data_IF_239189575211
#
_entry.id   IF_239189575211
#
_cell.length_a   1.000
_cell.length_b   1.000
_cell.length_c   1.000
_cell.angle_alpha   90.00
_cell.angle_beta   90.00
_cell.angle_gamma   90.00
#
_symmetry.space_group_name_H-M   'P 1'
#
loop_
_entity.id
_entity.type
_entity.pdbx_description
1 polymer ?
#
# COMPACT_ATOMS: atom_id res chain seq x y z
N UNK A 1 -84.38 36.36 -21.87
CA UNK A 1 -83.78 36.18 -20.22
C UNK A 1 -82.65 35.19 -20.68
N UNK A 2 -82.50 34.16 -21.71
CA UNK A 2 -81.92 32.95 -21.44
C UNK A 2 -80.00 33.53 -21.91
N UNK A 3 -80.65 34.30 -22.95
CA UNK A 3 -78.96 34.91 -23.26
C UNK A 3 -78.10 35.91 -22.69
N UNK A 4 -78.91 36.07 -21.78
CA UNK A 4 -78.05 37.32 -20.81
C UNK A 4 -77.27 36.28 -19.51
N UNK A 5 -78.08 35.30 -19.40
CA UNK A 5 -77.68 34.18 -18.12
C UNK A 5 -76.35 33.54 -18.46
N UNK A 6 -76.79 33.07 -19.74
CA UNK A 6 -75.84 32.26 -20.63
C UNK A 6 -74.13 33.03 -20.35
N UNK A 7 -74.11 34.53 -21.20
CA UNK A 7 -73.46 35.43 -21.00
C UNK A 7 -72.54 35.36 -19.25
N UNK A 8 -73.35 35.26 -18.39
CA UNK A 8 -72.81 35.92 -17.27
C UNK A 8 -72.27 34.29 -16.30
N UNK A 9 -72.74 33.06 -17.52
CA UNK A 9 -72.16 31.90 -17.07
C UNK A 9 -70.59 32.17 -17.41
N UNK A 10 -70.55 32.00 -18.47
CA UNK A 10 -69.50 32.26 -19.69
C UNK A 10 -68.81 32.84 -18.93
N UNK A 11 -68.96 34.27 -18.94
CA UNK A 11 -67.77 35.25 -17.72
C UNK A 11 -67.48 34.84 -16.73
N UNK A 12 -68.31 34.32 -16.10
CA UNK A 12 -68.10 33.64 -14.70
C UNK A 12 -67.51 32.41 -14.56
N UNK A 13 -67.09 31.29 -15.83
CA UNK A 13 -66.44 30.22 -16.03
C UNK A 13 -65.05 30.93 -16.55
N UNK A 14 -64.93 32.02 -17.25
CA UNK A 14 -63.75 32.38 -17.82
C UNK A 14 -62.87 33.15 -16.72
N UNK A 15 -63.41 34.00 -16.15
CA UNK A 15 -63.10 34.71 -14.78
C UNK A 15 -62.31 33.75 -13.70
N UNK A 16 -63.02 32.15 -13.92
CA UNK A 16 -62.59 31.30 -12.46
C UNK A 16 -61.47 30.43 -13.43
N UNK A 17 -61.17 30.16 -14.80
CA UNK A 17 -60.12 29.77 -15.72
C UNK A 17 -58.99 30.97 -15.44
N UNK A 18 -59.21 32.53 -15.64
CA UNK A 18 -58.23 33.19 -15.01
C UNK A 18 -57.80 33.18 -13.91
N UNK A 19 -58.47 33.23 -13.06
CA UNK A 19 -58.40 33.09 -11.34
C UNK A 19 -57.49 31.90 -11.51
N UNK A 20 -57.59 30.67 -11.44
CA UNK A 20 -56.68 29.43 -11.67
C UNK A 20 -55.29 29.57 -12.24
N UNK A 21 -55.48 30.51 -13.53
CA UNK A 21 -54.25 30.14 -14.23
C UNK A 21 -53.31 31.50 -13.66
N UNK A 22 -54.13 32.26 -12.90
CA UNK A 22 -53.51 33.43 -12.37
C UNK A 22 -52.95 32.75 -10.98
N UNK A 23 -53.65 31.77 -10.28
CA UNK A 23 -53.48 30.85 -9.26
C UNK A 23 -51.72 30.16 -9.54
N UNK A 24 -51.80 29.32 -10.35
CA UNK A 24 -51.28 28.37 -10.53
C UNK A 24 -49.86 29.63 -11.08
N UNK A 25 -50.03 30.40 -11.99
CA UNK A 25 -48.93 31.37 -12.41
C UNK A 25 -47.80 31.47 -11.25
N UNK A 26 -49.09 32.12 -9.87
CA UNK A 26 -47.91 32.41 -9.31
C UNK A 26 -47.03 31.66 -8.44
N UNK A 27 -47.52 30.33 -8.58
CA UNK A 27 -46.77 29.36 -7.70
C UNK A 27 -45.27 29.28 -8.49
N UNK A 28 -45.33 29.86 -9.96
CA UNK A 28 -43.79 29.77 -10.86
C UNK A 28 -43.17 31.34 -10.69
N UNK A 29 -43.81 32.34 -9.77
CA UNK A 29 -43.04 33.16 -9.44
C UNK A 29 -42.24 33.29 -8.63
N UNK A 30 -42.32 32.22 -7.49
CA UNK A 30 -41.72 32.74 -6.71
C UNK A 30 -41.17 31.01 -6.12
N UNK A 31 -39.89 31.14 -5.85
CA UNK A 31 -39.17 29.21 -5.50
C UNK A 31 -38.31 29.38 -4.27
N UNK A 32 -38.79 28.30 -3.28
CA UNK A 32 -38.35 28.57 -1.81
C UNK A 32 -36.99 27.72 -1.84
N UNK A 33 -35.85 28.19 -1.34
CA UNK A 33 -34.42 27.42 -2.07
C UNK A 33 -34.44 26.84 -0.46
N UNK A 34 -33.80 26.08 -0.46
CA UNK A 34 -33.93 25.22 0.86
C UNK A 34 -32.48 25.35 1.40
N UNK A 35 -32.49 25.36 2.87
CA UNK A 35 -31.16 25.39 3.40
C UNK A 35 -30.01 23.88 2.75
N UNK A 36 -29.12 24.11 2.70
CA UNK A 36 -27.80 23.50 1.95
C UNK A 36 -28.00 23.31 1.03
N UNK A 37 -28.88 23.73 0.20
CA UNK A 37 -28.52 23.82 -1.34
C UNK A 37 -28.37 25.24 -2.12
N UNK A 38 -27.85 25.43 -3.68
CA UNK A 38 -27.26 26.12 -4.30
C UNK A 38 -28.17 26.35 -5.11
N UNK A 39 -29.12 27.88 -5.51
CA UNK A 39 -30.54 27.86 -6.40
C UNK A 39 -29.76 28.07 -7.69
N UNK A 40 -29.96 27.53 -8.90
CA UNK A 40 -29.73 28.34 -10.16
C UNK A 40 -30.90 28.62 -10.96
N UNK A 41 -31.14 29.96 -10.93
CA UNK A 41 -31.96 30.45 -11.84
C UNK A 41 -31.96 30.79 -13.10
N UNK A 42 -32.54 30.30 -14.06
CA UNK A 42 -32.31 30.81 -15.47
C UNK A 42 -33.23 31.77 -16.39
N UNK A 43 -33.29 32.37 -15.97
CA UNK A 43 -34.19 33.54 -16.89
C UNK A 43 -34.42 32.80 -18.21
N UNK A 44 -36.40 32.81 -18.41
CA UNK A 44 -36.36 32.49 -19.91
C UNK A 44 -36.40 33.04 -20.93
N UNK A 45 -36.54 34.91 -20.62
CA UNK A 45 -36.07 36.10 -21.42
C UNK A 45 -35.01 36.04 -22.14
N UNK A 46 -34.19 36.10 -20.99
CA UNK A 46 -32.92 37.06 -21.09
C UNK A 46 -31.79 35.95 -21.31
N UNK A 47 -32.39 34.70 -20.90
CA UNK A 47 -31.15 33.90 -20.34
C UNK A 47 -30.34 33.53 -19.39
N UNK A 48 -30.27 34.94 -18.70
CA UNK A 48 -29.35 34.96 -17.55
C UNK A 48 -29.47 34.29 -16.43
N UNK A 49 -28.25 34.07 -16.14
CA UNK A 49 -28.15 33.17 -14.47
C UNK A 49 -28.13 33.43 -13.49
N UNK A 50 -28.95 33.69 -12.46
CA UNK A 50 -29.25 34.06 -10.96
C UNK A 50 -28.55 33.21 -10.25
N UNK A 51 -28.01 33.07 -9.11
CA UNK A 51 -27.19 32.37 -8.18
C UNK A 51 -27.70 32.71 -7.05
N UNK A 52 -28.48 31.58 -6.51
CA UNK A 52 -28.72 32.12 -4.84
C UNK A 52 -28.22 30.97 -3.68
N UNK A 53 -27.26 31.55 -2.76
CA UNK A 53 -26.75 30.24 -1.81
C UNK A 53 -27.98 30.48 -0.61
N UNK A 54 -28.49 31.83 -0.56
CA UNK A 54 -29.56 31.55 1.23
C UNK A 54 -30.30 31.16 0.82
N UNK A 55 -30.84 30.37 1.78
CA UNK A 55 -32.31 30.03 1.63
C UNK A 55 -33.62 30.84 1.71
N UNK A 56 -34.38 30.50 1.78
CA UNK A 56 -35.76 31.34 1.73
C UNK A 56 -36.37 31.77 0.14
N UNK A 57 -37.47 32.65 0.43
CA UNK A 57 -38.08 32.64 -1.09
C UNK A 57 -37.39 33.29 -2.39
N UNK A 58 -37.45 32.99 -3.43
CA UNK A 58 -36.81 34.03 -4.13
C UNK A 58 -37.78 34.44 -5.28
N UNK A 59 -37.31 35.49 -6.14
CA UNK A 59 -37.92 35.10 -7.43
C UNK A 59 -37.38 34.51 -8.28
N UNK A 60 -38.49 33.76 -9.19
CA UNK A 60 -38.25 33.00 -10.15
C UNK A 60 -38.43 33.20 -11.38
N UNK A 61 -39.68 34.00 -11.54
CA UNK A 61 -40.23 34.58 -13.00
C UNK A 61 -40.46 33.73 -13.81
N UNK A 62 -40.64 32.57 -13.79
CA UNK A 62 -40.91 31.45 -14.82
C UNK A 62 -39.51 30.92 -15.30
N UNK A 63 -38.33 31.09 -14.71
CA UNK A 63 -37.41 30.54 -14.50
C UNK A 63 -37.03 29.14 -14.44
N UNK A 64 -36.22 28.45 -15.81
CA UNK A 64 -36.11 26.94 -15.25
C UNK A 64 -35.01 26.97 -13.76
N UNK A 65 -35.47 26.52 -12.96
CA UNK A 65 -35.05 26.59 -11.52
C UNK A 65 -33.74 25.03 -11.69
N UNK A 66 -32.64 24.98 -10.88
CA UNK A 66 -31.70 23.93 -11.25
C UNK A 66 -31.26 24.39 -9.36
N UNK A 67 -30.99 22.80 -9.00
CA UNK A 67 -30.70 22.67 -7.38
C UNK A 67 -29.25 21.89 -7.34
N UNK A 68 -28.05 22.53 -6.95
CA UNK A 68 -27.18 21.89 -6.53
C UNK A 68 -26.91 21.88 -5.13
N UNK A 69 -26.56 20.69 -4.55
CA UNK A 69 -26.30 20.88 -2.70
C UNK A 69 -25.21 21.74 -2.59
N UNK A 70 -24.73 22.63 -1.58
CA UNK A 70 -23.60 22.80 -1.47
C UNK A 70 -22.33 22.57 -0.91
N UNK A 71 -22.46 20.91 -0.37
CA UNK A 71 -21.48 20.05 0.03
C UNK A 71 -22.38 18.42 -0.57
N UNK A 72 -21.53 17.74 -1.60
CA UNK A 72 -21.91 16.23 -1.59
C UNK A 72 -20.43 15.31 -1.72
N UNK A 73 -20.88 13.79 -1.44
CA UNK A 73 -20.14 12.90 -1.46
C UNK A 73 -20.45 12.22 -2.76
N UNK A 74 -19.14 12.26 -3.64
CA UNK A 74 -18.99 11.22 -4.32
C UNK A 74 -18.73 9.88 -3.90
N UNK A 75 -19.19 8.78 -3.37
CA UNK A 75 -19.41 7.53 -3.46
C UNK A 75 -18.63 6.35 -4.13
N UNK A 76 -17.65 5.61 -4.10
CA UNK A 76 -17.23 4.40 -5.25
C UNK A 76 -17.25 3.28 -4.54
N UNK A 77 -18.38 2.63 -3.72
CA UNK A 77 -18.03 1.11 -3.07
C UNK A 77 -17.94 0.67 -3.72
N UNK A 78 -17.15 -0.89 -3.06
CA UNK A 78 -17.12 -2.07 -3.67
C UNK A 78 -17.91 -2.72 -3.02
N UNK A 79 -18.76 -3.56 -3.54
CA UNK A 79 -19.73 -4.98 -2.73
C UNK A 79 -18.80 -5.42 -1.42
N UNK A 80 -19.27 -5.45 -0.48
CA UNK A 80 -18.58 -6.58 0.36
C UNK A 80 -19.50 -8.06 0.00
N UNK A 81 -18.78 -8.96 -0.15
CA UNK A 81 -18.84 -10.13 -0.69
C UNK A 81 -19.66 -10.39 0.58
N UNK A 82 -21.28 -10.95 0.45
CA UNK A 82 -21.83 -11.12 1.93
C UNK A 82 -21.98 -12.65 2.31
N UNK A 83 -21.33 -12.41 3.85
CA UNK A 83 -21.45 -13.70 4.65
C UNK A 83 -22.79 -14.31 4.38
N UNK A 84 -23.52 -13.44 4.07
CA UNK A 84 -24.89 -14.31 4.01
C UNK A 84 -25.87 -13.50 2.86
N UNK A 85 -26.61 -14.21 2.13
CA UNK A 85 -27.23 -14.64 1.22
C UNK A 85 -28.46 -13.55 1.01
N UNK A 86 -29.04 -12.55 1.94
CA UNK A 86 -30.04 -12.03 2.76
C UNK A 86 -29.49 -10.76 1.95
N UNK A 87 -28.53 -10.04 1.30
CA UNK A 87 -28.06 -8.70 1.41
C UNK A 87 -28.55 -8.56 -0.11
N UNK A 88 -28.90 -7.21 -0.31
CA UNK A 88 -28.91 -6.41 -1.78
C UNK A 88 -27.54 -6.84 -2.21
N UNK A 89 -27.53 -6.90 -3.25
CA UNK A 89 -25.45 -6.68 -4.01
C UNK A 89 -25.89 -5.17 -4.26
N UNK A 90 -25.01 -4.41 -3.57
CA UNK A 90 -24.55 -3.45 -3.96
C UNK A 90 -23.79 -3.52 -5.11
N UNK A 91 -23.99 -2.78 -6.35
CA UNK A 91 -23.20 -2.43 -7.35
C UNK A 91 -22.03 -2.07 -7.21
N UNK A 92 -20.95 -3.07 -8.01
CA UNK A 92 -19.34 -2.30 -8.02
C UNK A 92 -19.47 -1.02 -8.42
N UNK A 93 -19.29 -0.08 -7.63
CA UNK A 93 -18.68 1.47 -8.34
C UNK A 93 -17.37 1.39 -7.77
N UNK A 94 -16.53 0.73 -7.18
CA UNK A 94 -15.03 0.92 -7.13
C UNK A 94 -14.31 1.18 -8.11
N UNK A 95 -13.21 2.26 -7.44
CA UNK A 95 -12.47 2.67 -9.31
C UNK A 95 -11.71 1.42 -9.51
N UNK A 96 -11.29 1.11 -10.76
CA UNK A 96 -10.03 0.11 -11.33
C UNK A 96 -8.92 1.32 -11.32
N UNK A 97 -8.21 0.19 -10.70
CA UNK A 97 -6.60 0.76 -10.63
C UNK A 97 -5.54 -0.20 -11.36
N UNK A 98 -4.40 0.00 -12.10
CA UNK A 98 -3.74 -0.52 -12.29
C UNK A 98 -1.94 0.03 -12.44
N UNK A 99 -1.18 -0.98 -11.82
CA UNK A 99 -0.23 -0.20 -10.99
C UNK A 99 0.98 -0.48 -12.25
N UNK A 100 2.14 -0.42 -12.05
CA UNK A 100 3.26 -0.24 -12.83
C UNK A 100 3.81 -1.10 -13.05
N UNK A 101 3.50 -2.63 -12.39
CA UNK A 101 3.82 -4.25 -12.64
C UNK A 101 2.33 -4.61 -13.29
N UNK A 102 2.05 -3.95 -14.32
CA UNK A 102 0.52 -4.87 -14.64
C UNK A 102 -0.41 -5.45 -13.69
N UNK A 103 0.13 -5.05 -12.09
CA UNK A 103 -1.20 -5.30 -11.32
C UNK A 103 -2.34 -4.78 -11.23
N UNK A 104 -3.64 -5.51 -10.85
CA UNK A 104 -4.49 -4.63 -11.39
C UNK A 104 -5.49 -4.60 -9.68
N UNK A 105 -5.99 -3.83 -10.02
CA UNK A 105 -6.94 -3.65 -7.96
C UNK A 105 -7.97 -3.11 -8.48
N UNK A 106 -8.66 -2.94 -7.32
CA UNK A 106 -9.79 -1.72 -7.52
C UNK A 106 -9.81 -1.11 -6.16
N UNK A 107 -9.86 0.25 -5.85
CA UNK A 107 -10.11 1.42 -4.68
C UNK A 107 -11.38 1.88 -4.79
N UNK A 108 -12.01 0.94 -3.17
CA UNK A 108 -13.10 1.54 -2.84
C UNK A 108 -13.26 2.92 -2.33
N UNK A 109 -13.79 3.69 -1.68
CA UNK A 109 -13.77 4.95 -1.33
C UNK A 109 -14.63 6.11 -1.28
N UNK A 110 -15.04 7.13 -1.27
CA UNK A 110 -15.44 8.21 -1.12
C UNK A 110 -14.91 9.60 -0.93
N UNK A 111 -15.55 10.57 -1.70
CA UNK A 111 -14.43 11.71 -1.59
C UNK A 111 -15.73 12.82 -1.49
N UNK A 112 -15.10 13.87 -0.53
CA UNK A 112 -16.50 14.64 -0.06
C UNK A 112 -15.80 15.98 -1.13
N UNK A 113 -16.79 16.42 -2.12
CA UNK A 113 -16.79 17.95 -2.53
C UNK A 113 -17.42 19.17 -2.50
N UNK A 114 -17.36 20.39 -2.18
CA UNK A 114 -17.74 22.07 -1.95
C UNK A 114 -18.37 22.39 -3.38
N UNK A 115 -19.40 22.70 -3.78
CA UNK A 115 -19.67 23.85 -4.54
C UNK A 115 -19.09 24.94 -4.09
N UNK A 116 -18.68 25.91 -5.24
CA UNK A 116 -17.95 27.07 -4.89
C UNK A 116 -18.92 28.36 -4.52
N UNK A 117 -18.81 29.38 -3.38
CA UNK A 117 -19.56 29.95 -3.02
C UNK A 117 -19.16 31.49 -4.17
N UNK A 118 -18.31 31.14 -5.04
CA UNK A 118 -18.33 32.72 -5.86
C UNK A 118 -19.59 32.40 -7.38
N UNK A 119 -20.37 33.56 -7.11
CA UNK A 119 -21.66 33.29 -8.14
C UNK A 119 -20.91 33.20 -9.72
N UNK A 120 -19.90 33.78 -10.08
CA UNK A 120 -19.52 33.47 -11.39
C UNK A 120 -18.92 32.23 -11.68
N UNK A 121 -17.96 31.71 -10.95
CA UNK A 121 -18.10 30.29 -10.87
C UNK A 121 -19.18 28.79 -11.15
N UNK A 122 -19.99 29.44 -10.25
CA UNK A 122 -21.42 28.95 -10.30
C UNK A 122 -21.93 28.96 -11.60
N UNK A 123 -22.13 29.84 -12.13
CA UNK A 123 -22.89 30.02 -13.35
C UNK A 123 -21.85 29.44 -15.17
N UNK A 124 -20.71 29.36 -14.23
CA UNK A 124 -19.46 28.61 -15.24
C UNK A 124 -20.12 27.02 -15.32
N UNK A 125 -19.94 26.59 -13.64
CA UNK A 125 -20.64 25.18 -13.56
C UNK A 125 -21.56 24.85 -14.39
N UNK A 126 -23.16 25.54 -14.12
CA UNK A 126 -24.15 25.65 -14.82
C UNK A 126 -24.12 25.61 -15.89
N UNK A 127 -23.44 26.55 -16.98
CA UNK A 127 -23.53 26.57 -18.08
C UNK A 127 -22.80 25.22 -19.21
N UNK A 128 -21.85 25.12 -18.42
CA UNK A 128 -20.64 23.84 -18.63
C UNK A 128 -21.62 22.61 -18.28
N UNK A 129 -22.55 22.26 -17.05
CA UNK A 129 -22.98 20.84 -17.12
C UNK A 129 -24.17 20.56 -17.34
N UNK A 130 -25.00 21.80 -16.76
CA UNK A 130 -26.36 22.20 -16.79
C UNK A 130 -27.56 21.60 -15.15
N UNK A 131 -26.48 20.56 -14.83
CA UNK A 131 -27.04 19.49 -13.54
C UNK A 131 -26.14 19.28 -12.60
N UNK A 132 -26.47 19.05 -11.26
CA UNK A 132 -25.66 18.35 -10.10
C UNK A 132 -24.95 16.48 -10.98
N UNK A 133 -25.85 15.96 -11.37
CA UNK A 133 -25.50 14.47 -12.06
C UNK A 133 -24.74 14.71 -12.86
N UNK A 134 -24.47 16.00 -13.70
CA UNK A 134 -23.95 16.11 -15.10
C UNK A 134 -22.62 16.66 -14.23
N UNK A 135 -22.42 17.33 -13.16
CA UNK A 135 -20.93 17.76 -12.62
C UNK A 135 -20.34 16.55 -12.24
N UNK A 136 -21.19 15.48 -11.27
CA UNK A 136 -20.89 14.78 -11.30
C UNK A 136 -20.20 13.46 -11.69
N UNK A 137 -20.84 13.23 -12.47
CA UNK A 137 -20.61 12.55 -14.48
C UNK A 137 -19.29 12.94 -14.87
N UNK A 138 -19.26 14.16 -15.29
CA UNK A 138 -18.61 14.99 -15.88
C UNK A 138 -17.52 15.36 -15.50
N UNK A 139 -17.42 15.87 -14.05
CA UNK A 139 -16.19 16.35 -13.87
C UNK A 139 -15.66 15.96 -12.70
N UNK A 140 -16.19 15.72 -11.54
CA UNK A 140 -16.09 14.78 -10.73
C UNK A 140 -15.04 13.55 -11.02
N UNK A 141 -16.00 12.36 -11.16
CA UNK A 141 -15.71 11.09 -11.57
C UNK A 141 -14.36 11.31 -11.99
N UNK A 142 -14.16 11.90 -13.50
CA UNK A 142 -13.42 11.42 -14.16
C UNK A 142 -12.38 12.41 -13.41
N UNK A 143 -12.11 13.25 -12.76
CA UNK A 143 -11.13 13.78 -11.85
C UNK A 143 -10.07 12.68 -10.79
N UNK A 144 -11.54 12.52 -10.53
CA UNK A 144 -10.88 11.29 -9.05
C UNK A 144 -9.99 9.90 -9.94
N UNK A 145 -10.84 9.39 -11.35
CA UNK A 145 -10.47 8.44 -12.05
C UNK A 145 -8.98 8.30 -12.50
N UNK A 146 -8.84 9.88 -12.59
CA UNK A 146 -7.25 10.49 -13.64
C UNK A 146 -6.45 10.35 -12.28
N UNK A 147 -6.54 10.71 -11.44
CA UNK A 147 -5.66 10.97 -10.25
C UNK A 147 -5.38 9.26 -9.54
N UNK A 148 -6.47 8.03 -9.65
CA UNK A 148 -6.31 6.58 -9.03
C UNK A 148 -5.42 6.46 -10.28
N UNK A 149 -6.00 6.62 -11.03
CA UNK A 149 -4.86 5.75 -12.67
C UNK A 149 -3.36 6.14 -12.39
N UNK A 150 -3.14 7.58 -12.60
CA UNK A 150 -1.73 8.29 -12.54
C UNK A 150 -1.24 7.91 -11.19
N UNK A 151 -1.77 7.94 -9.95
CA UNK A 151 -0.89 6.80 -9.18
C UNK A 151 -0.44 5.75 -8.88
N UNK A 152 -1.65 5.20 -9.59
CA UNK A 152 -1.60 3.78 -9.91
C UNK A 152 -0.08 3.23 -10.82
N UNK A 153 -0.18 4.10 -11.79
CA UNK A 153 1.64 3.86 -12.30
C UNK A 153 2.43 4.45 -12.37
N UNK A 154 2.43 4.74 -10.72
CA UNK A 154 3.49 5.47 -9.78
C UNK A 154 4.35 4.47 -8.66
N UNK A 155 3.02 3.73 -8.16
CA UNK A 155 3.45 2.54 -7.77
C UNK A 155 3.42 1.06 -7.87
N UNK A 156 3.95 0.26 -7.29
CA UNK A 156 3.95 -1.51 -7.88
C UNK A 156 2.64 -2.17 -6.98
N UNK A 157 1.86 -3.07 -7.60
CA UNK A 157 0.92 -3.60 -6.64
C UNK A 157 1.34 -3.80 -5.01
N UNK A 158 2.89 -4.28 -5.15
CA UNK A 158 3.00 -5.23 -4.09
C UNK A 158 3.12 -3.90 -3.10
N UNK A 159 4.03 -2.61 -3.72
CA UNK A 159 4.44 -1.73 -2.40
C UNK A 159 2.74 -0.86 -2.36
N UNK A 160 1.97 -0.90 -3.04
CA UNK A 160 1.01 -0.21 -2.95
C UNK A 160 -0.12 -1.08 -1.65
N UNK A 161 0.16 -2.59 -1.33
CA UNK A 161 -0.84 -3.60 -0.38
C UNK A 161 0.19 -3.68 0.57
N UNK A 162 1.64 -3.31 0.98
CA UNK A 162 2.20 -3.74 1.81
C UNK A 162 2.81 -2.33 2.66
N UNK A 163 4.13 -2.14 1.73
CA UNK A 163 4.82 -0.90 2.24
C UNK A 163 4.25 0.65 2.18
N UNK A 164 3.21 0.60 1.11
CA UNK A 164 3.04 2.26 0.82
C UNK A 164 1.60 1.98 1.25
N UNK A 165 0.91 1.49 1.70
CA UNK A 165 -0.76 1.72 1.67
C UNK A 165 -0.99 3.35 2.19
N UNK A 166 -0.41 3.56 3.06
CA UNK A 166 -1.17 5.11 3.73
C UNK A 166 -0.73 6.32 2.76
N UNK A 167 0.27 6.16 2.01
CA UNK A 167 0.72 6.99 1.03
C UNK A 167 0.00 7.06 -0.50
N UNK A 168 -0.97 5.71 -0.87
CA UNK A 168 -1.92 6.10 -2.13
C UNK A 168 -2.97 7.06 -1.75
N UNK A 169 -3.57 7.18 -0.83
CA UNK A 169 -4.65 7.86 -0.25
C UNK A 169 -4.36 9.77 -0.50
N UNK A 170 -3.17 9.79 -0.07
CA UNK A 170 -2.67 10.80 -0.38
C UNK A 170 -2.46 11.28 -1.33
N UNK A 171 -1.41 10.63 -1.87
CA UNK A 171 -1.12 11.18 -3.54
C UNK A 171 -2.92 11.27 -4.68
N UNK A 172 -3.65 10.21 -4.18
CA UNK A 172 -5.00 10.40 -4.74
C UNK A 172 -5.22 11.43 -4.51
N UNK A 173 -5.22 12.08 -3.20
CA UNK A 173 -6.23 13.28 -2.81
C UNK A 173 -5.54 14.22 -3.32
N UNK A 174 -4.33 14.39 -3.14
CA UNK A 174 -3.35 15.91 -3.52
C UNK A 174 -3.58 16.25 -5.29
N UNK A 175 -3.34 14.97 -6.11
CA UNK A 175 -3.15 15.02 -7.16
C UNK A 175 -5.08 15.01 -8.03
N UNK A 176 -5.98 14.97 -7.06
CA UNK A 176 -7.36 14.90 -7.21
C UNK A 176 -7.97 16.63 -6.76
N UNK A 177 -6.96 17.17 -5.81
CA UNK A 177 -7.54 19.30 -5.70
C UNK A 177 -6.22 19.54 -6.07
N UNK A 178 -4.96 18.99 -6.57
CA UNK A 178 -4.21 20.29 -7.42
C UNK A 178 -3.93 20.09 -8.43
N UNK A 179 -4.01 18.97 -9.26
CA UNK A 179 -3.64 18.43 -10.40
C UNK A 179 -2.78 17.06 -10.52
N UNK A 180 -2.50 16.80 -11.21
CA UNK A 180 -1.57 15.72 -12.24
C UNK A 180 -0.08 16.30 -11.70
N UNK A 181 0.64 15.21 -11.33
CA UNK A 181 1.81 15.65 -10.74
C UNK A 181 2.37 15.50 -12.47
N UNK A 182 3.85 16.26 -12.40
CA UNK A 182 4.84 16.13 -13.27
C UNK A 182 5.94 15.10 -12.87
N UNK A 183 6.34 14.08 -13.90
CA UNK A 183 7.01 13.05 -13.25
C UNK A 183 8.02 13.12 -14.44
N UNK A 184 9.38 11.96 -13.58
CA UNK A 184 10.56 11.88 -14.14
C UNK A 184 10.67 10.34 -14.23
N UNK A 185 11.29 9.83 -14.95
CA UNK A 185 11.47 8.18 -15.46
C UNK A 185 13.33 8.26 -15.09
N UNK A 186 13.90 7.41 -14.04
CA UNK A 186 14.96 7.15 -13.42
C UNK A 186 15.58 5.76 -13.78
N UNK A 187 16.59 5.07 -14.09
CA UNK A 187 17.07 4.06 -13.65
C UNK A 187 17.82 4.23 -12.39
N UNK A 188 16.96 3.06 -11.34
CA UNK A 188 17.44 3.05 -10.05
C UNK A 188 18.50 1.98 -9.96
N UNK A 189 19.47 1.30 -9.18
CA UNK A 189 20.12 0.33 -8.72
C UNK A 189 19.41 -0.34 -7.29
N UNK A 190 19.19 -1.09 -7.13
CA UNK A 190 18.78 -1.69 -6.07
C UNK A 190 19.75 -3.25 -5.50
N UNK A 191 20.09 -3.56 -4.39
CA UNK A 191 20.39 -4.67 -4.06
C UNK A 191 19.57 -5.57 -4.06
N UNK A 192 18.95 -6.52 -4.42
CA UNK A 192 18.21 -7.67 -3.84
C UNK A 192 18.80 -8.23 -2.65
N UNK A 193 17.58 -8.39 -1.63
CA UNK A 193 17.66 -8.50 -0.31
C UNK A 193 17.93 -10.00 -0.29
N UNK A 194 17.46 -10.74 -1.03
CA UNK A 194 17.53 -12.15 -1.67
C UNK A 194 18.76 -12.53 -1.72
N UNK A 195 19.13 -12.44 -3.17
CA UNK A 195 19.95 -13.00 -4.23
C UNK A 195 21.32 -11.93 -3.72
N UNK A 196 21.27 -10.78 -3.14
CA UNK A 196 22.38 -9.71 -2.90
C UNK A 196 22.97 -9.01 -4.46
N UNK A 197 22.25 -9.32 -5.14
CA UNK A 197 22.56 -9.20 -6.49
C UNK A 197 21.79 -7.85 -6.76
N UNK A 198 22.91 -7.12 -7.77
CA UNK A 198 22.46 -5.35 -8.09
C UNK A 198 21.17 -5.67 -9.58
N UNK A 199 20.18 -5.07 -9.03
CA UNK A 199 19.29 -4.20 -10.18
C UNK A 199 19.17 -3.62 -10.10
N UNK A 200 19.29 -3.19 -11.77
CA UNK A 200 18.62 -1.84 -12.30
C UNK A 200 17.26 -1.96 -12.70
N UNK A 201 16.20 -1.26 -12.07
CA UNK A 201 14.96 -1.01 -12.00
C UNK A 201 14.49 0.71 -11.91
N UNK A 202 13.33 0.74 -13.11
CA UNK A 202 12.93 2.21 -13.62
C UNK A 202 12.15 2.57 -12.74
N UNK A 203 12.35 3.36 -12.06
CA UNK A 203 11.33 4.03 -10.92
C UNK A 203 11.33 5.50 -11.87
N UNK A 204 9.52 5.73 -11.14
CA UNK A 204 9.07 6.90 -11.65
C UNK A 204 8.45 7.88 -10.32
N UNK A 205 8.85 9.02 -10.50
CA UNK A 205 8.77 9.86 -9.18
C UNK A 205 9.03 11.00 -9.37
N UNK A 206 7.47 12.11 -8.69
CA UNK A 206 7.49 13.41 -9.06
C UNK A 206 8.42 14.54 -9.13
N UNK A 207 8.45 14.97 -9.73
CA UNK A 207 9.32 16.33 -9.48
C UNK A 207 8.75 17.35 -8.64
N UNK A 208 10.21 17.52 -7.31
CA UNK A 208 9.78 18.47 -7.10
C UNK A 208 9.95 19.70 -7.82
N UNK A 209 8.98 20.88 -6.47
CA UNK A 209 9.44 22.18 -7.46
C UNK A 209 9.10 22.95 -6.39
N UNK A 210 9.66 23.93 -5.35
CA UNK A 210 10.04 24.50 -4.00
C UNK A 210 8.48 25.77 -5.26
N UNK A 211 8.69 26.01 -6.08
CA UNK A 211 7.86 27.18 -5.85
C UNK A 211 6.01 26.98 -6.41
N UNK A 212 6.05 25.30 -6.61
CA UNK A 212 5.05 25.08 -6.44
C UNK A 212 3.71 25.30 -5.10
N UNK A 213 2.54 25.08 -5.23
CA UNK A 213 1.58 24.95 -4.44
C UNK A 213 1.94 23.30 -3.73
N UNK A 214 2.23 23.02 -2.27
CA UNK A 214 2.62 21.70 -2.13
C UNK A 214 4.26 20.92 -2.46
N UNK A 215 4.96 22.06 -3.63
CA UNK A 215 6.31 21.55 -3.37
C UNK A 215 6.67 20.68 -4.26
N UNK A 216 5.72 19.95 -5.06
CA UNK A 216 5.72 19.09 -6.38
C UNK A 216 5.15 19.81 -7.88
N UNK A 217 5.79 19.35 -8.44
CA UNK A 217 5.76 20.06 -9.77
C UNK A 217 4.27 19.30 -10.97
N UNK A 218 3.27 20.48 -11.31
CA UNK A 218 2.21 19.54 -12.05
C UNK A 218 2.59 19.55 -13.03
N UNK A 219 1.89 17.94 -13.84
CA UNK A 219 1.87 18.14 -15.47
C UNK A 219 0.44 19.41 -16.03
N UNK A 220 -0.21 19.41 -14.73
CA UNK A 220 -1.85 20.20 -15.20
C UNK A 220 -1.98 20.49 -13.93
N UNK A 221 -2.67 21.56 -14.19
CA UNK A 221 -3.96 21.99 -12.31
C UNK A 221 -5.06 21.06 -13.11
N UNK A 222 -5.16 21.17 -11.49
CA UNK A 222 -6.97 20.72 -11.32
C UNK A 222 -8.01 21.06 -12.29
N UNK A 223 -8.51 20.47 -12.71
CA UNK A 223 -9.66 21.08 -13.93
C UNK A 223 -10.72 21.62 -12.58
N UNK A 224 -10.34 21.05 -11.68
CA UNK A 224 -11.97 21.51 -10.31
C UNK A 224 -11.54 22.37 -9.99
N UNK A 225 -10.00 23.19 -9.63
CA UNK A 225 -9.62 24.76 -9.17
C UNK A 225 -10.55 25.34 -10.62
N UNK A 226 -10.85 25.19 -11.47
CA UNK A 226 -11.22 26.44 -12.85
C UNK A 226 -12.59 26.52 -12.35
N UNK A 227 -13.19 25.45 -11.95
CA UNK A 227 -14.50 25.86 -11.55
C UNK A 227 -14.86 26.22 -10.02
N UNK A 228 -13.95 26.20 -9.37
CA UNK A 228 -13.69 26.27 -7.91
C UNK A 228 -14.53 25.49 -6.96
N UNK A 229 -14.39 24.52 -7.27
CA UNK A 229 -14.86 23.45 -6.72
C UNK A 229 -13.71 22.89 -5.84
N UNK A 230 -13.87 22.97 -4.14
CA UNK A 230 -12.76 21.83 -3.51
C UNK A 230 -13.54 20.60 -3.02
N UNK A 231 -12.29 19.52 -2.92
CA UNK A 231 -12.33 18.59 -2.56
C UNK A 231 -11.99 18.37 -0.93
N UNK A 232 -12.80 17.99 -0.42
CA UNK A 232 -12.05 18.07 1.30
C UNK A 232 -12.35 16.33 1.71
N UNK A 233 -12.07 15.46 2.70
CA UNK A 233 -12.25 14.48 3.00
C UNK A 233 -11.99 13.34 2.13
N UNK A 234 -10.78 12.77 1.91
CA UNK A 234 -10.55 11.45 0.62
C UNK A 234 -10.85 10.60 1.94
N UNK A 235 -11.96 9.89 1.87
CA UNK A 235 -11.85 8.08 2.55
C UNK A 235 -11.89 6.97 1.65
N UNK A 236 -10.18 6.52 2.10
CA UNK A 236 -9.78 5.23 1.55
C UNK A 236 -10.25 3.80 2.44
N UNK A 237 -10.98 3.03 1.75
CA UNK A 237 -10.99 1.79 2.77
C UNK A 237 -9.77 0.77 2.50
N UNK A 238 -8.66 1.08 1.66
CA UNK A 238 -7.94 -0.10 1.03
C UNK A 238 -7.68 -0.45 -0.48
N UNK A 239 -6.80 -0.60 -1.02
CA UNK A 239 -7.04 -1.47 -2.39
C UNK A 239 -6.93 -2.94 -2.03
N UNK A 240 -8.45 -3.31 -3.12
CA UNK A 240 -8.75 -4.55 -3.70
C UNK A 240 -7.51 -5.50 -4.37
N UNK A 241 -7.24 -6.43 -4.63
CA UNK A 241 -6.00 -6.70 -5.49
C UNK A 241 -6.81 -7.37 -6.26
N UNK A 242 -6.57 -7.75 -7.81
CA UNK A 242 -7.03 -8.57 -8.92
C UNK A 242 -7.06 -9.75 -8.01
N UNK A 243 -7.14 -10.83 -8.30
CA UNK A 243 -6.85 -12.28 -7.76
C UNK A 243 -5.98 -12.76 -8.42
N UNK A 244 -4.69 -12.46 -9.55
CA UNK A 244 -3.57 -12.92 -10.13
C UNK A 244 -2.61 -11.91 -9.27
N UNK A 245 -3.29 -10.93 -8.34
CA UNK A 245 -1.81 -10.18 -7.82
C UNK A 245 -2.32 -10.94 -6.27
N UNK A 246 -3.31 -10.85 -5.78
CA UNK A 246 -3.44 -11.47 -4.53
C UNK A 246 -2.57 -12.82 -4.38
N UNK A 247 -2.59 -13.91 -5.32
CA UNK A 247 -1.81 -14.98 -5.49
C UNK A 247 -0.44 -14.62 -5.33
N UNK A 248 -0.05 -13.80 -6.09
CA UNK A 248 1.57 -13.35 -6.29
C UNK A 248 1.81 -12.57 -4.81
N UNK A 249 1.01 -12.21 -4.14
CA UNK A 249 1.42 -11.91 -3.18
C UNK A 249 1.42 -12.91 -1.54
N UNK A 250 0.31 -13.86 -1.82
CA UNK A 250 0.79 -15.07 -1.19
C UNK A 250 1.85 -15.63 -1.13
N UNK A 251 2.13 -15.99 -2.68
CA UNK A 251 3.47 -16.78 -3.12
C UNK A 251 4.72 -16.37 -2.61
N UNK A 252 4.80 -14.44 -2.46
CA UNK A 252 5.56 -14.03 -1.91
C UNK A 252 5.89 -14.16 -0.31
N UNK A 253 4.84 -14.11 0.57
CA UNK A 253 4.64 -14.21 1.81
C UNK A 253 4.74 -15.98 2.22
N UNK A 254 4.75 -17.03 1.61
CA UNK A 254 4.75 -17.64 1.38
C UNK A 254 6.91 -18.39 1.17
N UNK A 255 7.07 -17.74 0.57
CA UNK A 255 8.69 -17.70 0.16
C UNK A 255 9.81 -16.38 1.24
N UNK A 256 9.02 -15.70 1.37
CA UNK A 256 9.48 -15.12 3.00
C UNK A 256 9.84 -15.81 3.96
N UNK A 257 8.47 -16.52 4.50
CA UNK A 257 8.53 -17.49 5.57
C UNK A 257 9.51 -18.56 5.90
N UNK A 258 9.54 -19.37 4.06
CA UNK A 258 10.52 -20.35 4.15
C UNK A 258 11.69 -19.67 4.16
N UNK A 259 11.94 -18.48 3.75
CA UNK A 259 13.76 -17.72 3.78
C UNK A 259 14.26 -18.17 5.48
N UNK A 260 13.12 -17.00 5.83
CA UNK A 260 13.05 -16.68 7.63
C UNK A 260 13.40 -18.24 8.54
N UNK A 261 12.58 -19.57 7.67
CA UNK A 261 12.80 -20.82 8.57
C UNK A 261 13.98 -21.27 8.21
N UNK A 262 14.36 -20.72 7.06
CA UNK A 262 15.62 -21.90 6.08
C UNK A 262 16.93 -20.71 7.34
N UNK A 263 16.75 -19.81 7.62
CA UNK A 263 17.76 -18.88 8.08
C UNK A 263 17.96 -18.86 10.05
N UNK A 264 16.79 -19.35 10.41
CA UNK A 264 16.51 -19.66 11.32
C UNK A 264 16.95 -20.96 12.04
N UNK A 265 17.05 -21.64 11.30
CA UNK A 265 17.39 -23.42 11.11
C UNK A 265 18.89 -23.40 10.98
N UNK A 266 19.37 -22.78 9.63
CA UNK A 266 20.94 -22.78 9.94
C UNK A 266 21.62 -21.94 10.72
N UNK A 267 21.00 -20.89 11.94
CA UNK A 267 21.60 -20.18 12.86
C UNK A 267 21.68 -21.16 13.79
N UNK A 268 20.52 -22.46 14.23
CA UNK A 268 20.04 -22.69 15.14
C UNK A 268 21.38 -24.08 14.94
N UNK A 269 21.64 -24.81 13.66
CA UNK A 269 22.90 -25.74 13.70
C UNK A 269 24.00 -25.02 13.84
N UNK A 270 24.55 -23.68 13.19
CA UNK A 270 25.40 -22.99 13.84
C UNK A 270 26.12 -23.27 15.47
N UNK A 271 24.83 -22.64 16.06
CA UNK A 271 25.25 -22.59 17.86
C UNK A 271 24.92 -24.08 18.17
N UNK A 272 24.22 -25.62 17.54
CA UNK A 272 24.33 -26.33 18.26
C UNK A 272 26.18 -27.00 18.04
N UNK A 273 26.09 -26.76 16.69
CA UNK A 273 27.64 -27.20 16.17
C UNK A 273 28.52 -26.38 16.91
N UNK A 274 28.61 -25.11 17.23
CA UNK A 274 29.42 -24.63 18.14
C UNK A 274 28.95 -25.26 19.87
N UNK A 275 27.86 -25.48 20.42
CA UNK A 275 28.30 -26.11 21.61
C UNK A 275 28.60 -27.69 21.75
N UNK A 276 28.60 -28.48 20.12
CA UNK A 276 29.18 -29.89 20.21
C UNK A 276 30.89 -29.48 20.21
N UNK A 277 31.15 -28.50 19.47
CA UNK A 277 32.67 -27.76 19.45
C UNK A 277 33.13 -27.92 21.04
N UNK A 278 32.40 -26.94 21.87
CA UNK A 278 33.09 -27.09 23.21
C UNK A 278 32.73 -28.17 23.95
N UNK A 279 32.19 -28.42 23.98
CA UNK A 279 31.96 -30.18 24.33
C UNK A 279 33.12 -31.22 24.46
N UNK A 280 33.19 -31.34 23.14
CA UNK A 280 34.34 -31.97 22.69
C UNK A 280 35.99 -31.41 22.85
N UNK A 281 35.81 -30.04 22.99
CA UNK A 281 37.04 -29.34 23.52
C UNK A 281 37.17 -29.55 24.79
N UNK A 282 36.08 -29.59 25.50
CA UNK A 282 35.94 -29.61 26.90
C UNK A 282 36.15 -31.67 27.57
N UNK A 283 35.83 -32.38 26.53
CA UNK A 283 35.93 -33.76 26.63
C UNK A 283 37.35 -34.49 26.36
N UNK A 284 38.25 -33.52 25.52
CA UNK A 284 39.69 -33.91 24.96
C UNK A 284 40.69 -33.20 26.14
N UNK A 285 40.23 -31.84 26.42
CA UNK A 285 40.45 -31.25 27.62
C UNK A 285 40.86 -31.91 28.82
N UNK A 286 39.76 -32.75 29.00
CA UNK A 286 39.80 -33.76 30.20
C UNK A 286 40.11 -34.66 30.10
N UNK A 287 40.33 -35.69 28.97
CA UNK A 287 41.14 -36.97 28.57
C UNK A 287 42.47 -36.38 28.85
N UNK A 288 42.86 -34.99 28.19
CA UNK A 288 44.30 -34.93 28.31
C UNK A 288 44.67 -34.49 29.65
N UNK A 289 43.76 -33.82 30.69
CA UNK A 289 43.81 -33.87 31.73
C UNK A 289 43.89 -34.76 32.88
N UNK A 290 42.93 -35.99 32.58
CA UNK A 290 43.06 -37.35 33.05
C UNK A 290 44.44 -37.93 32.73
N UNK A 291 44.97 -37.79 31.40
CA UNK A 291 46.01 -38.37 31.22
C UNK A 291 47.62 -37.96 31.60
N UNK A 292 47.41 -36.57 31.73
CA UNK A 292 48.32 -35.69 32.50
C UNK A 292 48.37 -36.16 34.27
N UNK A 293 47.41 -36.39 34.85
CA UNK A 293 46.77 -36.62 36.42
C UNK A 293 47.63 -38.15 36.32
N UNK A 294 47.32 -39.33 35.64
CA UNK A 294 48.03 -40.10 35.33
C UNK A 294 49.02 -40.34 35.62
N UNK A 295 50.34 -39.40 34.82
CA UNK A 295 51.80 -38.69 34.95
C UNK A 295 52.16 -38.05 35.69
N UNK A 296 51.47 -37.07 36.54
CA UNK A 296 51.05 -36.27 37.32
C UNK A 296 50.92 -36.55 39.07
N UNK A 297 50.59 -37.48 38.82
CA UNK A 297 50.21 -38.69 40.45
C UNK A 297 51.35 -38.89 41.57
N UNK A 298 52.45 -38.73 41.08
CA UNK A 298 53.64 -38.77 41.68
C UNK A 298 54.35 -37.94 42.15
N UNK A 299 54.34 -36.92 41.39
CA UNK A 299 54.91 -35.47 42.04
C UNK A 299 53.86 -34.24 41.64
N UNK A 300 53.11 -33.98 42.41
CA UNK A 300 53.01 -32.60 43.11
C UNK A 300 51.25 -32.37 43.65
N UNK A 301 50.96 -33.01 44.55
CA UNK A 301 49.24 -32.75 44.85
C UNK A 301 48.97 -31.46 45.21
N UNK A 302 50.27 -30.45 45.59
CA UNK A 302 49.99 -29.25 45.93
C UNK A 302 49.81 -28.14 45.02
N UNK A 303 50.45 -28.18 43.69
CA UNK A 303 50.29 -27.58 42.65
C UNK A 303 49.03 -27.74 42.04
N UNK A 304 47.87 -28.63 42.24
CA UNK A 304 47.00 -29.34 41.33
C UNK A 304 45.79 -27.97 42.32
N UNK A 305 45.51 -28.08 43.67
CA UNK A 305 44.82 -27.11 43.60
C UNK A 305 45.07 -25.65 43.56
N UNK A 306 45.95 -25.17 43.14
CA UNK A 306 46.64 -23.62 42.67
C UNK A 306 46.02 -23.71 41.34
N UNK A 307 46.26 -24.39 40.59
CA UNK A 307 46.39 -24.60 39.20
C UNK A 307 44.67 -24.66 38.87
N UNK A 308 44.04 -25.78 39.27
CA UNK A 308 42.81 -25.94 39.13
C UNK A 308 41.67 -24.48 39.69
N UNK A 309 42.46 -23.61 40.80
CA UNK A 309 41.75 -22.31 41.59
C UNK A 309 41.43 -21.01 40.45
N UNK A 310 42.92 -21.11 39.28
CA UNK A 310 43.31 -19.91 38.64
C UNK A 310 42.88 -20.55 37.89
N UNK A 311 42.67 -21.93 37.17
CA UNK A 311 41.65 -21.97 36.02
C UNK A 311 40.42 -21.39 35.91
N UNK A 312 39.64 -21.87 36.82
CA UNK A 312 38.26 -21.54 37.03
C UNK A 312 38.02 -19.94 37.56
N UNK A 313 38.98 -19.56 38.15
CA UNK A 313 38.88 -17.96 38.07
C UNK A 313 38.96 -17.13 37.25
N UNK A 314 39.88 -17.71 35.77
CA UNK A 314 39.76 -17.20 34.81
C UNK A 314 38.87 -17.80 33.87
N UNK A 315 38.38 -18.61 34.10
CA UNK A 315 36.84 -18.83 33.42
C UNK A 315 35.62 -18.61 33.76
N UNK A 316 35.23 -18.04 34.93
CA UNK A 316 34.70 -17.56 35.44
C UNK A 316 34.71 -15.74 35.09
N UNK A 317 35.96 -15.36 34.73
CA UNK A 317 36.05 -14.18 34.09
C UNK A 317 36.07 -13.99 32.66
N UNK A 318 36.41 -14.92 31.90
CA UNK A 318 36.10 -15.55 30.60
C UNK A 318 34.68 -15.84 30.20
N UNK A 319 34.02 -15.91 30.68
CA UNK A 319 32.37 -16.44 30.89
C UNK A 319 31.81 -15.11 31.15
N UNK A 320 32.46 -14.45 32.08
CA UNK A 320 31.81 -12.97 32.56
C UNK A 320 32.24 -11.50 31.53
N UNK A 321 33.37 -11.70 30.60
CA UNK A 321 33.45 -11.08 29.91
C UNK A 321 32.75 -11.31 28.73
N UNK A 322 32.70 -12.43 27.99
CA UNK A 322 31.90 -13.17 26.38
C UNK A 322 30.49 -12.73 27.17
N UNK A 323 29.99 -12.99 28.36
CA UNK A 323 28.62 -12.68 28.56
C UNK A 323 28.03 -10.78 28.80
N UNK A 324 29.41 -10.11 29.25
CA UNK A 324 29.12 -8.78 29.24
C UNK A 324 29.73 -8.34 27.63
N UNK A 325 30.15 -9.06 26.67
CA UNK A 325 30.33 -8.24 25.24
C UNK A 325 28.86 -8.60 24.53
N UNK A 326 27.96 -9.77 24.79
CA UNK A 326 26.88 -10.30 24.04
C UNK A 326 26.07 -9.14 24.28
N UNK A 327 26.15 -8.96 26.08
CA UNK A 327 25.33 -8.01 25.96
C UNK A 327 25.55 -6.82 25.84
N UNK A 328 26.42 -6.25 25.83
CA UNK A 328 27.13 -5.30 24.57
C UNK A 328 26.77 -5.19 23.12
N UNK A 329 26.96 -6.26 22.50
CA UNK A 329 26.86 -6.38 21.21
C UNK A 329 25.40 -6.48 20.33
N UNK A 330 24.36 -7.05 21.93
CA UNK A 330 22.98 -7.18 21.83
C UNK A 330 22.30 -5.70 21.58
N UNK A 331 22.87 -4.94 22.78
CA UNK A 331 22.45 -3.95 23.34
C UNK A 331 23.26 -3.02 21.61
N UNK A 332 24.16 -3.14 20.89
CA UNK A 332 24.91 -2.18 20.26
C UNK A 332 23.75 -2.50 18.81
N UNK A 333 23.34 -4.38 19.12
CA UNK A 333 22.66 -4.23 17.17
C UNK A 333 21.12 -3.75 17.27
N UNK A 334 20.28 -3.31 19.01
CA UNK A 334 19.21 -3.03 19.19
C UNK A 334 19.30 -1.23 18.77
N UNK A 335 20.34 -0.96 19.18
CA UNK A 335 20.74 0.51 19.19
C UNK A 335 20.71 0.75 17.43
N UNK A 336 21.74 -0.10 16.58
CA UNK A 336 21.81 -0.18 15.70
C UNK A 336 20.14 -0.39 14.52
N UNK A 337 19.69 -1.05 14.96
CA UNK A 337 18.20 -1.45 14.32
C UNK A 337 17.68 -0.23 14.57
N UNK A 338 16.72 0.16 15.83
CA UNK A 338 16.48 1.56 16.15
C UNK A 338 17.09 3.07 15.49
N UNK A 339 18.49 2.76 15.30
CA UNK A 339 18.85 4.05 14.54
C UNK A 339 18.58 3.63 13.02
N UNK A 340 18.46 2.04 12.29
CA UNK A 340 17.80 2.23 11.06
C UNK A 340 16.70 2.16 11.06
N UNK A 341 15.93 1.84 11.96
CA UNK A 341 14.67 2.12 11.92
C UNK A 341 14.22 3.36 11.58
N UNK A 342 14.71 4.45 12.27
CA UNK A 342 14.78 5.90 12.41
C UNK A 342 15.15 6.28 10.72
N UNK A 343 15.91 6.24 10.69
CA UNK A 343 16.95 6.18 8.92
C UNK A 343 15.72 5.82 8.18
N UNK A 344 15.10 4.76 8.17
CA UNK A 344 14.17 3.93 7.26
C UNK A 344 12.98 4.78 7.91
N UNK A 345 12.57 5.25 8.57
CA UNK A 345 11.33 6.23 8.62
C UNK A 345 11.71 7.48 8.00
N UNK A 346 12.73 7.99 8.19
CA UNK A 346 13.71 9.14 7.73
C UNK A 346 13.78 9.12 6.21
N UNK A 347 14.18 8.06 5.47
CA UNK A 347 14.42 7.58 4.09
C UNK A 347 13.04 7.13 3.46
N UNK A 348 12.00 6.32 4.52
CA UNK A 348 10.88 6.68 4.06
C UNK A 348 10.06 7.89 3.46
N UNK A 349 10.46 8.64 4.40
CA UNK A 349 9.64 10.32 4.48
C UNK A 349 10.05 10.52 2.91
N UNK A 350 11.48 10.51 2.72
CA UNK A 350 12.62 11.41 2.00
C UNK A 350 12.36 10.42 0.61
N UNK A 351 12.13 8.91 0.45
CA UNK A 351 11.93 7.94 -0.22
C UNK A 351 10.20 8.00 -0.96
N UNK A 352 9.60 7.89 0.22
CA UNK A 352 7.99 9.17 -0.32
C UNK A 352 7.97 10.26 -1.03
N UNK A 353 8.34 11.12 -0.53
CA UNK A 353 8.95 12.17 -1.07
C UNK A 353 9.24 11.84 -2.24
N UNK A 354 10.63 11.33 -2.65
CA UNK A 354 11.34 10.95 -4.00
C UNK A 354 10.45 9.59 -4.94
N UNK A 355 9.89 9.35 -4.27
CA UNK A 355 8.93 7.91 -5.09
C UNK A 355 7.95 8.66 -5.56
N UNK A 356 7.13 9.79 -5.13
CA UNK A 356 6.27 10.15 -5.69
C UNK A 356 6.67 11.37 -7.11
N UNK A 357 8.11 11.25 -7.11
CA UNK A 357 8.62 12.05 -8.44
C UNK A 357 9.22 10.41 -8.81
N UNK A 358 9.57 9.78 -8.43
CA UNK A 358 9.74 8.45 -9.77
C UNK A 358 8.58 7.81 -10.40
N UNK A 359 7.57 7.58 -9.72
CA UNK A 359 6.29 6.68 -9.95
C UNK A 359 6.13 7.52 -11.33
N UNK A 360 5.78 8.50 -11.58
CA UNK A 360 5.41 9.16 -12.71
C UNK A 360 6.04 8.82 -13.73
N UNK A 361 7.53 8.46 -13.73
CA UNK A 361 8.24 8.08 -14.76
C UNK A 361 8.75 6.81 -14.81
N UNK A 362 8.18 5.23 -14.36
CA UNK A 362 8.20 4.68 -14.69
C UNK A 362 6.96 3.60 -14.78
N UNK A 363 6.11 3.62 -15.61
CA UNK A 363 5.23 2.51 -16.35
C UNK A 363 6.22 1.62 -16.47
N UNK A 364 6.29 0.35 -15.48
CA UNK A 364 6.71 -0.45 -15.67
C UNK A 364 7.75 -1.18 -14.51
N UNK A 365 8.19 -0.09 -13.73
CA UNK A 365 9.30 -0.72 -12.82
C UNK A 365 8.94 -1.71 -11.87
N UNK A 366 7.74 -2.21 -11.12
CA UNK A 366 7.56 -3.59 -10.65
C UNK A 366 7.34 -4.41 -12.07
N UNK A 367 6.90 -4.30 -12.99
CA UNK A 367 7.44 -5.45 -14.11
C UNK A 367 8.69 -6.03 -13.96
N UNK A 368 9.70 -4.86 -14.22
CA UNK A 368 11.08 -5.20 -13.95
C UNK A 368 11.53 -6.28 -12.64
N UNK A 369 10.64 -5.48 -11.54
CA UNK A 369 10.86 -6.55 -10.44
C UNK A 369 10.42 -7.30 -10.24
N UNK A 370 9.58 -7.84 -10.64
CA UNK A 370 7.92 -9.06 -10.85
C UNK A 370 8.96 -10.02 -12.16
N UNK A 371 9.43 -9.55 -12.95
CA UNK A 371 10.09 -10.26 -13.67
C UNK A 371 11.52 -11.10 -13.74
N UNK A 372 12.86 -9.74 -13.16
CA UNK A 372 13.15 -10.00 -12.77
C UNK A 372 13.53 -11.46 -10.82
N UNK A 373 12.30 -11.28 -10.28
CA UNK A 373 11.50 -12.12 -9.19
C UNK A 373 11.63 -13.54 -9.68
N UNK A 374 10.68 -13.56 -11.05
CA UNK A 374 10.64 -14.41 -11.76
C UNK A 374 11.57 -15.00 -12.62
N UNK A 375 12.31 -14.14 -12.78
CA UNK A 375 13.74 -14.64 -13.35
C UNK A 375 14.68 -15.42 -13.03
N UNK A 376 15.00 -14.71 -11.86
CA UNK A 376 15.50 -15.66 -10.44
C UNK A 376 14.83 -16.80 -10.20
N UNK A 377 13.27 -16.76 -9.68
CA UNK A 377 12.45 -18.46 -10.18
C UNK A 377 12.95 -19.36 -11.01
N UNK A 378 12.92 -18.85 -12.38
CA UNK A 378 13.31 -19.36 -13.32
C UNK A 378 14.63 -20.16 -13.72
N UNK A 379 15.62 -19.15 -12.89
CA UNK A 379 16.86 -19.58 -12.75
C UNK A 379 17.35 -20.69 -12.07
N UNK A 380 16.78 -20.57 -10.50
CA UNK A 380 16.12 -21.55 -9.62
C UNK A 380 15.37 -22.85 -10.40
N UNK A 381 14.56 -22.86 -10.69
CA UNK A 381 13.52 -23.67 -11.35
C UNK A 381 14.57 -24.52 -12.31
N UNK A 382 15.41 -23.73 -12.91
CA UNK A 382 16.78 -24.54 -14.31
C UNK A 382 17.20 -25.20 -13.38
N UNK A 383 18.16 -24.53 -12.53
CA UNK A 383 19.09 -25.13 -12.05
C UNK A 383 18.72 -26.31 -10.85
N UNK A 384 17.66 -26.24 -10.55
CA UNK A 384 16.90 -27.67 -10.33
C UNK A 384 16.81 -28.54 -11.05
N UNK A 385 16.10 -27.74 -12.69
CA UNK A 385 15.80 -28.93 -13.61
C UNK A 385 17.07 -29.89 -14.36
N UNK A 386 17.92 -28.98 -14.38
CA UNK A 386 19.70 -29.06 -14.96
C UNK A 386 20.16 -30.10 -14.23
N UNK A 387 19.83 -30.15 -12.71
CA UNK A 387 20.66 -31.19 -12.69
C UNK A 387 20.20 -32.51 -12.84
N UNK A 388 20.99 -33.36 -13.62
CA UNK A 388 21.12 -34.75 -14.03
C UNK A 388 21.49 -35.44 -12.85
N UNK A 389 21.12 -35.59 -11.26
CA UNK A 389 21.28 -36.24 -10.50
C UNK A 389 19.81 -36.53 -9.33
N UNK A 390 20.00 -37.85 -8.86
CA UNK A 390 19.02 -38.19 -7.93
C UNK A 390 19.32 -37.15 -6.67
N UNK A 391 18.00 -36.49 -6.98
CA UNK A 391 17.33 -35.65 -5.38
C UNK A 391 17.90 -36.29 -3.91
N UNK A 392 18.12 -37.45 -4.08
CA UNK A 392 18.10 -37.80 -2.78
C UNK A 392 19.56 -38.37 -2.86
N UNK A 393 20.33 -37.75 -1.80
CA UNK A 393 21.35 -37.87 -1.64
C UNK A 393 21.94 -39.95 -1.30
N UNK A 394 22.73 -40.62 -1.64
CA UNK A 394 23.41 -41.97 -1.63
C UNK A 394 23.69 -42.02 -0.38
N UNK A 395 23.18 -41.67 0.82
CA UNK A 395 23.53 -41.25 2.39
C UNK A 395 22.59 -41.98 2.70
N UNK A 396 22.60 -43.07 3.11
CA UNK A 396 21.90 -43.85 3.81
C UNK A 396 22.28 -43.94 5.11
N UNK A 397 22.90 -43.47 5.89
CA UNK A 397 23.08 -43.29 7.39
C UNK A 397 22.23 -44.21 8.44
N UNK A 398 23.16 -45.30 8.34
CA UNK A 398 22.63 -46.31 9.88
C UNK A 398 21.52 -46.90 10.31
N UNK A 399 21.18 -48.10 9.35
CA UNK A 399 20.56 -48.91 9.69
C UNK A 399 20.70 -49.21 11.07
N UNK A 400 18.93 -48.83 11.62
CA UNK A 400 18.99 -49.81 12.76
C UNK A 400 17.84 -49.54 13.23
N UNK A 401 16.67 -50.27 13.18
CA UNK A 401 14.89 -50.03 13.91
C UNK A 401 13.80 -49.13 14.13
N UNK A 402 13.15 -49.43 13.36
CA UNK A 402 11.79 -49.36 13.89
C UNK A 402 10.87 -47.95 13.04
N UNK A 403 9.96 -48.38 12.06
CA UNK A 403 8.60 -47.71 12.05
C UNK A 403 8.38 -46.47 11.05
N UNK A 404 7.43 -46.80 10.43
CA UNK A 404 6.92 -45.83 9.10
C UNK A 404 6.16 -44.97 9.43
N UNK A 405 7.02 -43.78 9.45
CA UNK A 405 6.26 -41.94 10.13
C UNK A 405 6.76 -41.35 8.82
N UNK A 406 5.77 -41.33 7.68
CA UNK A 406 5.99 -39.91 7.39
C UNK A 406 6.82 -38.94 7.56
N UNK A 407 8.22 -38.93 7.01
CA UNK A 407 9.00 -37.77 7.32
C UNK A 407 8.91 -37.53 5.48
N UNK A 408 8.19 -36.19 5.71
CA UNK A 408 8.40 -35.01 4.08
C UNK A 408 9.86 -35.24 3.50
N UNK A 409 10.35 -35.74 2.82
CA UNK A 409 10.87 -35.86 1.80
C UNK A 409 11.89 -34.16 1.34
N UNK A 410 10.60 -33.37 1.78
CA UNK A 410 11.11 -32.00 2.23
C UNK A 410 11.52 -31.13 3.00
N UNK A 411 11.47 -31.78 4.21
CA UNK A 411 12.42 -31.30 5.71
C UNK A 411 13.46 -32.04 5.67
N UNK A 412 13.55 -33.61 5.05
CA UNK A 412 15.17 -33.92 4.87
C UNK A 412 15.73 -33.09 4.43
N UNK A 413 15.04 -32.92 2.85
CA UNK A 413 15.95 -31.80 1.79
C UNK A 413 15.85 -30.27 2.32
N UNK A 414 15.42 -29.85 3.13
CA UNK A 414 15.65 -28.49 3.55
C UNK A 414 17.10 -28.49 4.87
N UNK A 415 16.59 -29.51 5.35
CA UNK A 415 18.05 -29.78 6.72
C UNK A 415 19.31 -30.17 6.11
N UNK A 416 19.33 -30.76 4.51
CA UNK A 416 20.84 -30.97 4.18
C UNK A 416 21.05 -29.86 2.93
N UNK A 417 20.28 -28.74 3.17
CA UNK A 417 20.64 -27.78 2.10
C UNK A 417 21.21 -26.55 3.26
N UNK A 418 20.70 -26.64 4.48
CA UNK A 418 21.12 -25.92 5.77
C UNK A 418 22.25 -26.43 6.09
N UNK A 419 22.38 -27.41 5.95
CA UNK A 419 24.08 -28.14 6.59
C UNK A 419 25.12 -27.92 5.22
N UNK A 420 24.27 -28.22 4.08
CA UNK A 420 25.37 -27.48 2.79
C UNK A 420 25.51 -26.23 2.76
N UNK A 421 24.75 -25.07 2.92
CA UNK A 421 25.01 -23.87 3.17
C UNK A 421 25.96 -23.47 4.41
N UNK A 422 25.54 -24.26 5.20
CA UNK A 422 26.88 -24.21 6.56
C UNK A 422 27.98 -24.26 6.76
N UNK A 423 28.49 -25.15 5.22
CA UNK A 423 29.66 -26.10 5.08
C UNK A 423 30.38 -25.06 3.80
N UNK A 424 29.56 -24.37 3.28
CA UNK A 424 29.94 -23.53 2.30
C UNK A 424 30.74 -22.16 2.85
N UNK A 425 29.77 -21.96 4.28
CA UNK A 425 29.98 -20.88 5.03
C UNK A 425 30.88 -20.93 5.69
N UNK A 426 31.81 -22.35 5.94
CA UNK A 426 33.03 -22.47 6.78
C UNK A 426 34.29 -22.76 5.63
N UNK A 427 34.26 -22.39 4.77
CA UNK A 427 35.41 -22.84 3.76
C UNK A 427 35.53 -21.35 3.16
N UNK A 428 34.20 -20.37 3.12
CA UNK A 428 34.84 -19.22 3.16
C UNK A 428 35.54 -18.38 4.24
N UNK A 429 35.00 -18.91 5.72
CA UNK A 429 35.93 -18.30 6.76
C UNK A 429 36.90 -18.76 7.11
N UNK A 430 37.63 -19.79 6.16
CA UNK A 430 39.30 -20.75 6.39
C UNK A 430 40.37 -20.26 5.44
N UNK A 431 40.25 -19.13 4.35
CA UNK A 431 40.76 -18.44 3.48
C UNK A 431 41.13 -16.91 4.21
N UNK A 432 41.58 -16.61 5.22
CA UNK A 432 42.76 -15.51 5.26
C UNK A 432 43.58 -16.06 6.79
#
# INVERSE_FOLDING_TARGET
>A
MLASDLKRIVIGVLCTIVLVLLGASSLMLFENVPAGKICVIQSPVSGTLEVYYDPGIKLQMFGKVTYYPKSDIYSFPQPIKPFDKSYVAIEDKSIPIVFNDSGGGSIPGSIRFDYPAEHEKMKLIHTTFTSHDSVVRGLIKPTVERAVTLTGSMMSSIEAFMARKADLPVMIEDQAKYGLYRTRTYDRRVTDEITKEEKTIKVSEPIYDTTAPSGIARQESSVITKYGIVFSNFSFTGVTPSEKVYERINVLFDMYAKIEQSTLNVRNQEQETKAQQEIYKKEKAIEKGKAEAITAKETETANRNKVVAVTNAEREKEVAITNAQREKEVAALKRDAAALYKEEQELRGKGDAAYKKAVIDADGALQQKLAAYVEVQKVWAKAFAERTGNIVPDIIVGKDGATPGSTNAMDDYLKLLSIKAAKDLQLDTAIK
#
